data_IF_719068664906
#
_entry.id   IF_719068664906
#
_cell.length_a   1.000
_cell.length_b   1.000
_cell.length_c   1.000
_cell.angle_alpha   90.00
_cell.angle_beta   90.00
_cell.angle_gamma   90.00
#
_symmetry.space_group_name_H-M   'P 1'
#
loop_
_entity.id
_entity.type
_entity.pdbx_description
1 polymer ?
#
# COMPACT_ATOMS: atom_id res chain seq x y z
N UNK A 1 2.32 3.58 -33.79
CA UNK A 1 2.60 2.02 -33.29
C UNK A 1 3.07 1.76 -31.45
N UNK A 2 2.23 1.29 -30.62
CA UNK A 2 2.12 1.56 -29.25
C UNK A 2 3.04 0.54 -29.23
N UNK A 3 4.34 1.80 -28.53
CA UNK A 3 6.06 0.32 -28.34
C UNK A 3 5.76 -0.42 -27.49
N UNK A 4 6.37 -1.57 -27.00
CA UNK A 4 6.60 -2.86 -26.58
C UNK A 4 5.92 -2.54 -24.72
N UNK A 5 6.95 -1.48 -24.11
CA UNK A 5 6.71 -0.50 -22.76
C UNK A 5 5.36 0.14 -23.13
N UNK A 6 4.40 1.09 -24.27
CA UNK A 6 3.39 1.03 -23.63
C UNK A 6 2.02 -0.06 -23.64
N UNK A 7 2.38 -1.21 -24.21
CA UNK A 7 1.46 -2.08 -24.25
C UNK A 7 1.37 -3.08 -23.09
N UNK A 8 3.21 -3.26 -22.23
CA UNK A 8 3.27 -3.67 -20.64
C UNK A 8 2.78 -2.53 -19.96
N UNK A 9 2.62 -1.52 -19.77
CA UNK A 9 2.03 -0.48 -18.93
C UNK A 9 0.75 -0.79 -18.86
N UNK A 10 -0.23 -0.72 -20.29
CA UNK A 10 -1.74 -0.97 -20.14
C UNK A 10 -1.98 -2.18 -19.42
N UNK A 11 -1.63 -3.10 -19.89
CA UNK A 11 -1.59 -4.74 -19.05
C UNK A 11 -1.80 -4.32 -18.27
N UNK A 12 -0.33 -4.14 -17.24
CA UNK A 12 0.41 -3.94 -15.70
C UNK A 12 -1.04 -3.36 -15.04
N UNK A 13 -1.58 -1.93 -15.80
CA UNK A 13 -2.35 -1.15 -14.93
C UNK A 13 -4.01 -1.52 -15.30
N UNK A 14 -4.09 -2.28 -16.18
CA UNK A 14 -5.41 -2.93 -16.29
C UNK A 14 -6.28 -3.19 -15.37
N UNK A 15 -7.47 -2.45 -14.55
CA UNK A 15 -8.05 -2.74 -13.54
C UNK A 15 -9.55 -2.96 -13.77
N UNK A 16 -10.62 -3.79 -13.83
CA UNK A 16 -11.54 -4.04 -14.02
C UNK A 16 -12.28 -4.75 -12.75
N UNK A 17 -12.82 -3.70 -11.55
CA UNK A 17 -13.71 -4.13 -10.60
C UNK A 17 -14.69 -4.67 -10.47
N UNK A 18 -15.46 -4.42 -11.64
CA UNK A 18 -16.68 -4.45 -11.85
C UNK A 18 -17.52 -6.08 -11.15
N UNK A 19 -16.60 -7.17 -11.87
CA UNK A 19 -16.92 -8.53 -12.02
C UNK A 19 -16.70 -8.73 -10.96
N UNK A 20 -15.86 -8.88 -10.03
CA UNK A 20 -14.88 -9.40 -8.91
C UNK A 20 -14.85 -8.71 -7.75
N UNK A 21 -14.91 -7.63 -7.87
CA UNK A 21 -14.17 -6.90 -6.26
C UNK A 21 -15.92 -6.20 -5.94
N UNK A 22 -15.70 -6.02 -4.58
CA UNK A 22 -17.13 -4.67 -3.78
C UNK A 22 -16.64 -3.66 -3.22
N UNK A 23 -17.14 -2.08 -3.94
CA UNK A 23 -16.25 -1.31 -3.35
C UNK A 23 -16.32 -1.20 -2.06
N UNK A 24 -15.79 -0.44 -1.41
CA UNK A 24 -15.39 -0.09 0.08
C UNK A 24 -15.54 1.25 0.09
N UNK A 25 -16.43 1.61 1.14
CA UNK A 25 -16.72 3.01 1.28
C UNK A 25 -16.61 3.27 2.49
N UNK A 26 -16.02 4.75 3.15
CA UNK A 26 -16.05 5.13 4.69
C UNK A 26 -16.37 7.01 4.50
N UNK A 27 -17.69 6.87 4.91
CA UNK A 27 -18.34 8.11 5.23
C UNK A 27 -18.45 8.86 3.53
N UNK A 28 -18.70 8.03 2.55
CA UNK A 28 -19.28 8.28 1.23
C UNK A 28 -18.31 8.14 0.52
N UNK A 29 -16.89 7.87 0.80
CA UNK A 29 -15.48 7.84 0.00
C UNK A 29 -15.04 6.58 -0.10
N UNK A 30 -14.58 5.84 -1.57
CA UNK A 30 -14.05 5.04 -1.77
C UNK A 30 -12.70 4.67 -1.35
N UNK A 31 -12.62 3.88 -0.05
CA UNK A 31 -11.51 3.63 0.19
C UNK A 31 -10.55 2.11 -0.45
N UNK A 32 -11.65 1.67 -1.12
CA UNK A 32 -10.65 0.36 -1.86
C UNK A 32 -11.54 -0.49 -2.87
N UNK A 33 -11.61 -1.29 -2.87
CA UNK A 33 -12.10 -2.68 -3.57
C UNK A 33 -11.28 -4.13 -2.94
N UNK A 34 -12.38 -4.55 -2.16
CA UNK A 34 -12.14 -6.24 -1.44
C UNK A 34 -13.20 -7.22 -2.41
N UNK A 35 -12.70 -8.51 -2.58
CA UNK A 35 -12.97 -9.52 -2.84
C UNK A 35 -14.12 -9.77 -2.02
N UNK A 36 -15.23 -10.15 -2.51
CA UNK A 36 -16.54 -10.77 -1.86
C UNK A 36 -16.00 -12.03 -0.93
N UNK A 37 -15.47 -12.87 -1.01
CA UNK A 37 -15.32 -13.73 -0.15
C UNK A 37 -14.37 -13.16 0.87
N UNK A 38 -13.89 -11.99 1.06
CA UNK A 38 -13.41 -11.26 2.35
C UNK A 38 -14.55 -10.35 2.98
N UNK A 39 -15.56 -9.87 2.22
CA UNK A 39 -16.09 -8.55 2.42
C UNK A 39 -17.42 -9.58 3.06
N UNK A 40 -17.66 -10.49 3.31
CA UNK A 40 -18.48 -11.93 3.65
C UNK A 40 -17.93 -12.19 5.20
N UNK A 41 -17.08 -11.83 5.57
CA UNK A 41 -16.37 -11.97 6.89
C UNK A 41 -16.95 -10.55 7.60
N UNK A 42 -16.83 -9.69 6.96
CA UNK A 42 -17.12 -8.81 7.61
C UNK A 42 -18.67 -8.14 8.24
N UNK A 43 -19.50 -9.85 8.12
CA UNK A 43 -21.22 -9.60 8.33
C UNK A 43 -20.93 -10.03 9.56
N UNK A 44 -19.48 -10.56 10.22
CA UNK A 44 -19.30 -10.68 11.89
C UNK A 44 -19.26 -9.65 12.52
N UNK A 45 -19.37 -8.02 11.89
CA UNK A 45 -19.11 -6.89 12.73
C UNK A 45 -20.36 -6.02 12.02
N UNK A 46 -21.61 -6.43 12.30
CA UNK A 46 -23.20 -5.77 11.70
C UNK A 46 -22.81 -4.11 12.19
N UNK A 47 -22.46 -4.06 13.59
CA UNK A 47 -22.35 -2.57 13.99
C UNK A 47 -21.44 -1.51 13.06
N UNK A 48 -20.40 -2.28 12.91
CA UNK A 48 -19.06 -1.02 12.06
C UNK A 48 -18.83 -1.65 10.48
N UNK A 49 -20.08 -2.78 10.30
CA UNK A 49 -19.96 -2.65 8.39
C UNK A 49 -21.53 -3.18 7.93
N UNK A 50 -21.51 -2.76 6.97
CA UNK A 50 -22.65 -2.98 6.21
C UNK A 50 -22.51 -3.59 4.63
N UNK A 51 -22.88 -5.08 4.47
CA UNK A 51 -22.80 -5.11 2.95
C UNK A 51 -24.32 -5.44 2.52
N UNK A 52 -23.69 -4.33 1.32
CA UNK A 52 -25.18 -4.41 0.23
C UNK A 52 -24.85 -4.96 -0.91
N UNK A 53 -25.81 -5.16 -2.64
CA UNK A 53 -25.49 -5.86 -2.93
C UNK A 53 -24.39 -4.52 -4.27
N UNK A 54 -24.11 -3.83 -3.97
CA UNK A 54 -23.50 -2.72 -4.66
C UNK A 54 -21.87 -2.14 -3.77
N UNK A 55 -21.79 -3.30 -2.85
CA UNK A 55 -20.50 -2.77 -1.96
C UNK A 55 -20.86 -2.96 -0.27
N UNK A 56 -19.69 -2.61 -0.20
CA UNK A 56 -19.41 -2.64 1.61
C UNK A 56 -19.14 -0.89 2.21
N UNK A 57 -20.16 -1.01 3.33
CA UNK A 57 -19.78 0.51 3.38
C UNK A 57 -19.18 -0.10 5.20
N UNK A 58 -17.87 1.04 5.88
CA UNK A 58 -18.13 1.30 6.92
C UNK A 58 -19.34 2.10 8.07
N UNK A 59 -19.69 1.42 8.78
CA UNK A 59 -20.74 2.33 9.07
C UNK A 59 -20.44 2.49 10.68
N UNK A 60 -21.34 3.39 11.66
CA UNK A 60 -21.36 3.61 12.69
C UNK A 60 -20.95 5.52 13.19
N UNK A 61 -21.05 5.45 14.22
CA UNK A 61 -20.68 7.32 14.45
C UNK A 61 -19.32 7.51 14.49
N UNK A 62 -18.54 7.78 14.11
CA UNK A 62 -17.01 7.91 14.53
C UNK A 62 -16.53 9.12 14.34
N UNK A 63 -16.69 10.31 15.47
CA UNK A 63 -15.92 11.59 15.18
C UNK A 63 -14.80 11.83 14.44
N UNK A 64 -13.75 10.50 14.23
CA UNK A 64 -12.66 11.19 13.02
C UNK A 64 -11.83 9.86 13.52
N UNK A 65 -10.65 9.57 12.70
CA UNK A 65 -9.86 9.21 11.71
C UNK A 65 -9.49 7.90 12.97
N UNK A 66 -9.17 8.76 14.25
CA UNK A 66 -8.74 7.68 14.93
C UNK A 66 -9.69 6.44 15.56
N UNK A 67 -11.09 7.28 15.74
CA UNK A 67 -11.99 6.39 16.25
C UNK A 67 -12.71 5.23 15.33
N UNK A 68 -12.44 5.33 13.75
CA UNK A 68 -12.40 4.42 12.51
C UNK A 68 -11.27 3.32 12.88
N UNK A 69 -10.21 3.79 12.99
CA UNK A 69 -8.64 2.95 13.36
C UNK A 69 -8.76 1.82 14.70
N UNK A 70 -9.31 2.68 15.35
CA UNK A 70 -9.97 2.03 16.32
C UNK A 70 -10.63 0.81 16.71
N UNK A 71 -12.26 1.16 16.04
CA UNK A 71 -13.12 -0.27 15.66
C UNK A 71 -12.47 -0.81 14.31
N UNK A 72 -11.75 -0.67 13.49
CA UNK A 72 -11.13 -1.44 12.36
C UNK A 72 -9.71 -2.07 12.73
N UNK A 73 -9.42 -1.76 14.09
CA UNK A 73 -7.85 -2.38 15.00
C UNK A 73 -8.73 -3.85 15.20
N UNK A 74 -9.76 -3.49 15.97
CA UNK A 74 -9.73 -4.85 16.68
C UNK A 74 -10.82 -6.16 15.62
N UNK A 75 -11.29 -5.81 14.26
CA UNK A 75 -11.47 -6.31 13.63
C UNK A 75 -10.47 -6.78 12.95
N UNK A 76 -9.46 -6.49 12.33
CA UNK A 76 -8.45 -6.57 11.84
C UNK A 76 -7.27 -7.38 12.24
N UNK A 77 -7.51 -7.31 14.23
CA UNK A 77 -6.68 -8.27 15.13
C UNK A 77 -7.34 -9.43 15.20
N UNK A 78 -8.58 -9.57 15.03
CA UNK A 78 -9.68 -11.03 15.11
C UNK A 78 -8.90 -11.73 13.89
N UNK A 79 -9.33 -11.24 12.82
CA UNK A 79 -8.98 -11.59 11.40
C UNK A 79 -7.73 -12.28 11.29
N UNK A 80 -6.93 -11.72 12.01
CA UNK A 80 -5.65 -11.91 11.92
C UNK A 80 -5.34 -12.95 13.30
N UNK A 81 -6.25 -13.33 13.90
CA UNK A 81 -5.82 -14.30 15.14
C UNK A 81 -6.58 -15.76 14.57
N UNK A 82 -7.61 -15.49 13.45
CA UNK A 82 -8.19 -16.92 12.93
C UNK A 82 -7.47 -17.28 11.36
N UNK A 83 -6.18 -16.55 11.35
CA UNK A 83 -5.18 -16.43 9.98
C UNK A 83 -5.87 -16.42 8.72
N UNK A 84 -6.78 -15.67 8.91
CA UNK A 84 -7.78 -14.74 7.60
C UNK A 84 -6.51 -13.70 7.27
N UNK A 85 -5.89 -12.97 7.90
CA UNK A 85 -5.19 -11.76 7.42
C UNK A 85 -3.43 -12.07 8.06
N UNK A 86 -2.70 -12.64 7.47
CA UNK A 86 -1.28 -13.30 7.36
C UNK A 86 -0.24 -12.20 6.63
N UNK A 87 0.55 -12.30 7.99
CA UNK A 87 1.72 -11.32 7.10
C UNK A 87 2.09 -10.36 8.39
N UNK A 88 1.91 -9.87 9.31
CA UNK A 88 1.49 -8.91 10.39
C UNK A 88 2.75 -8.49 10.22
N UNK A 89 3.12 -7.24 10.29
CA UNK A 89 4.25 -6.11 10.46
C UNK A 89 4.27 -5.19 11.76
N UNK A 90 3.55 -5.34 12.53
CA UNK A 90 3.84 -4.39 13.49
C UNK A 90 3.47 -2.68 12.59
N UNK A 91 3.12 -2.34 11.48
CA UNK A 91 3.03 -1.64 10.93
C UNK A 91 2.30 -0.90 10.52
N UNK A 92 1.89 0.28 11.38
CA UNK A 92 0.22 0.70 10.82
C UNK A 92 0.80 1.69 9.57
N UNK A 93 -0.50 1.96 8.99
CA UNK A 93 -0.34 3.06 7.41
C UNK A 93 -1.89 4.16 7.50
N UNK A 94 -1.37 4.89 6.61
CA UNK A 94 -2.32 5.71 6.32
C UNK A 94 -3.31 5.63 5.17
N UNK A 95 -4.77 5.28 5.52
CA UNK A 95 -5.74 5.20 4.51
C UNK A 95 -6.22 6.23 4.02
N UNK A 96 -5.99 7.41 3.33
CA UNK A 96 -5.90 8.26 2.32
C UNK A 96 -6.48 7.85 0.57
N UNK A 97 -7.25 9.45 0.25
CA UNK A 97 -7.34 8.87 -0.97
C UNK A 97 -8.08 10.51 -1.59
N UNK A 98 -7.50 11.66 -2.61
CA UNK A 98 -5.93 11.06 -2.80
C UNK A 98 -4.58 11.23 -1.49
N UNK A 99 -4.03 11.06 -1.65
CA UNK A 99 -2.47 11.31 -1.09
C UNK A 99 -2.18 12.27 -0.01
N UNK A 100 -2.56 13.20 -0.07
CA UNK A 100 -2.65 14.81 0.43
C UNK A 100 -3.70 14.98 1.20
N UNK A 101 -5.06 14.19 1.36
CA UNK A 101 -6.20 14.14 1.91
C UNK A 101 -5.85 13.76 3.36
N UNK A 102 -6.80 14.73 4.23
CA UNK A 102 -6.63 14.06 5.39
C UNK A 102 -7.14 12.42 5.78
N UNK A 103 -6.67 11.56 6.49
CA UNK A 103 -6.81 10.10 6.42
C UNK A 103 -8.27 9.67 6.97
N UNK A 104 -8.93 8.76 5.88
CA UNK A 104 -9.85 8.22 6.04
C UNK A 104 -10.06 7.29 7.93
N UNK A 105 -8.96 6.47 8.02
CA UNK A 105 -8.47 5.84 8.42
C UNK A 105 -6.84 5.56 8.97
N UNK A 106 -6.00 4.70 10.29
CA UNK A 106 -5.23 4.04 9.98
C UNK A 106 -4.94 2.34 10.38
N UNK A 107 -4.67 1.50 9.57
CA UNK A 107 -4.82 0.02 9.46
C UNK A 107 -3.62 -0.12 9.46
N UNK A 108 -3.55 -1.52 9.89
CA UNK A 108 -2.26 -2.23 9.67
C UNK A 108 -1.88 -2.97 8.47
N UNK A 109 -0.50 -2.59 7.99
CA UNK A 109 0.03 -3.17 6.91
C UNK A 109 -0.33 -3.75 6.07
N UNK A 110 -0.25 -5.47 6.80
CA UNK A 110 -0.73 -6.65 6.45
C UNK A 110 -2.32 -6.92 5.99
N UNK A 111 -3.37 -5.90 6.36
CA UNK A 111 -4.41 -5.77 6.71
C UNK A 111 -4.89 -5.23 4.88
N UNK A 112 -4.15 -3.92 4.59
CA UNK A 112 -4.30 -3.07 3.28
C UNK A 112 -4.66 -3.82 2.06
N UNK A 113 -4.41 -5.00 1.74
CA UNK A 113 -4.46 -5.85 0.88
C UNK A 113 -5.86 -6.40 0.30
N UNK A 114 -6.34 -6.81 1.90
CA UNK A 114 -7.51 -7.16 1.99
C UNK A 114 -8.81 -6.51 1.83
N UNK A 115 -8.81 -5.41 2.33
CA UNK A 115 -9.66 -4.07 2.05
C UNK A 115 -9.43 -3.47 0.82
N UNK A 116 -8.65 -3.98 -0.34
CA UNK A 116 -7.75 -3.38 -1.46
C UNK A 116 -7.57 -1.52 -1.46
N UNK A 117 -6.85 -1.10 -0.42
CA UNK A 117 -7.14 -0.05 -0.33
C UNK A 117 -5.65 0.62 -1.02
N UNK A 118 -6.02 1.73 -1.44
CA UNK A 118 -4.65 2.45 -2.15
C UNK A 118 -3.54 2.60 -1.29
N UNK A 119 -2.29 2.48 -1.91
CA UNK A 119 -1.15 2.08 -0.67
C UNK A 119 0.28 2.73 -1.15
N UNK A 120 0.82 3.78 -0.58
CA UNK A 120 1.59 4.82 -0.96
C UNK A 120 3.08 4.33 -0.85
N UNK A 121 3.98 4.46 -1.43
CA UNK A 121 5.26 3.77 -1.54
C UNK A 121 6.22 4.71 -1.77
N UNK A 122 8.00 4.89 -1.37
CA UNK A 122 9.04 5.32 -2.00
C UNK A 122 9.97 4.84 -3.13
N UNK A 123 9.97 4.79 -3.58
CA UNK A 123 11.16 4.09 -4.58
C UNK A 123 12.32 5.13 -5.19
N UNK A 124 13.53 4.42 -5.01
CA UNK A 124 15.03 5.12 -5.15
C UNK A 124 15.18 4.47 -6.18
N UNK A 125 16.00 5.65 -7.40
CA UNK A 125 16.83 5.14 -8.18
C UNK A 125 17.88 5.60 -8.58
N UNK A 126 18.98 4.60 -8.37
CA UNK A 126 20.27 4.99 -7.98
C UNK A 126 20.58 4.91 -9.45
N UNK A 127 21.17 6.29 -9.81
CA UNK A 127 21.79 6.49 -11.26
C UNK A 127 23.43 6.63 -11.05
N UNK A 128 24.30 6.29 -11.43
CA UNK A 128 25.89 6.68 -11.72
C UNK A 128 25.96 6.88 -13.02
N UNK A 129 27.80 7.20 -13.22
CA UNK A 129 27.89 7.33 -14.72
C UNK A 129 29.45 6.52 -14.71
N UNK A 130 30.01 5.75 -15.31
CA UNK A 130 31.27 5.34 -15.79
C UNK A 130 31.83 5.17 -16.81
N UNK A 131 32.82 6.10 -17.16
CA UNK A 131 33.35 6.44 -18.44
C UNK A 131 32.69 7.17 -19.51
N UNK A 132 31.73 7.83 -18.97
CA UNK A 132 30.73 9.03 -19.03
C UNK A 132 28.97 8.46 -19.91
N UNK A 133 29.09 6.99 -19.30
CA UNK A 133 27.49 6.38 -19.45
C UNK A 133 26.75 6.21 -18.54
N UNK A 134 25.77 6.44 -18.07
CA UNK A 134 25.17 6.10 -17.18
C UNK A 134 24.57 4.68 -17.29
N UNK A 135 24.67 4.56 -15.50
CA UNK A 135 24.52 3.19 -15.39
C UNK A 135 23.21 3.69 -14.16
N UNK A 136 22.44 2.37 -13.65
CA UNK A 136 21.74 2.62 -12.75
C UNK A 136 21.75 1.29 -12.10
N UNK A 137 22.35 0.94 -10.25
CA UNK A 137 21.97 -0.07 -9.73
C UNK A 137 20.47 -0.41 -9.46
N UNK A 138 20.55 -1.77 -9.69
CA UNK A 138 18.87 -2.64 -9.59
C UNK A 138 19.55 -3.62 -8.26
N UNK A 139 18.62 -3.77 -7.36
CA UNK A 139 18.61 -5.05 -6.41
C UNK A 139 18.16 -6.32 -6.90
N UNK A 140 18.79 -7.16 -6.34
CA UNK A 140 17.89 -8.45 -6.40
C UNK A 140 17.24 -8.98 -5.16
N UNK A 141 15.67 -9.15 -5.51
CA UNK A 141 14.76 -9.72 -4.10
C UNK A 141 15.84 -10.98 -3.51
N UNK A 142 15.20 -10.78 -2.01
CA UNK A 142 16.08 -12.06 -1.19
C UNK A 142 15.19 -13.18 -1.71
N UNK A 143 15.01 -14.38 -2.17
CA UNK A 143 14.42 -15.92 -2.51
C UNK A 143 13.79 -15.47 -0.65
N UNK A 144 13.96 -15.41 0.17
CA UNK A 144 13.02 -15.62 1.44
C UNK A 144 11.26 -14.48 1.24
N UNK A 145 11.67 -13.39 0.44
CA UNK A 145 10.97 -12.24 0.28
C UNK A 145 9.09 -13.13 0.60
N UNK A 146 7.89 -12.74 0.90
CA UNK A 146 6.56 -12.89 0.92
C UNK A 146 6.41 -12.42 -0.65
N UNK A 147 6.64 -10.99 -1.58
CA UNK A 147 6.19 -10.94 -2.69
C UNK A 147 7.65 -10.90 -3.43
N UNK A 148 7.43 -11.31 -4.49
CA UNK A 148 8.33 -11.31 -5.42
C UNK A 148 9.31 -11.85 -5.30
N UNK A 149 9.96 -12.92 -4.59
CA UNK A 149 11.48 -13.43 -4.44
C UNK A 149 11.98 -13.81 -5.83
N UNK A 150 13.68 -13.03 -5.88
CA UNK A 150 14.31 -13.44 -6.69
C UNK A 150 13.94 -12.34 -7.89
N UNK A 151 13.25 -11.53 -7.71
CA UNK A 151 13.26 -10.63 -8.73
C UNK A 151 14.08 -9.16 -8.41
N UNK A 152 14.12 -8.50 -9.51
CA UNK A 152 15.10 -7.42 -9.88
C UNK A 152 13.84 -6.29 -9.63
N UNK A 153 14.43 -5.05 -8.41
CA UNK A 153 13.62 -4.04 -8.29
C UNK A 153 15.02 -3.21 -7.93
N UNK A 154 14.47 -1.83 -7.17
CA UNK A 154 14.94 -0.31 -7.34
C UNK A 154 15.76 -0.78 -6.26
N UNK A 155 17.34 0.00 -5.92
CA UNK A 155 18.19 -0.01 -5.04
C UNK A 155 17.50 0.05 -3.90
N UNK A 156 16.25 0.84 -3.28
CA UNK A 156 15.73 0.57 -2.07
C UNK A 156 14.58 0.97 -2.42
N UNK A 157 13.13 0.39 -2.23
CA UNK A 157 12.30 0.63 -1.99
C UNK A 157 11.20 0.32 -0.82
N UNK A 158 10.39 0.86 -0.41
CA UNK A 158 9.56 0.38 0.65
C UNK A 158 8.05 1.58 0.75
N UNK A 159 7.07 0.81 1.90
CA UNK A 159 5.86 1.59 1.74
C UNK A 159 5.80 2.50 3.16
N UNK A 160 4.93 3.46 2.80
CA UNK A 160 5.39 4.45 3.48
C UNK A 160 3.87 4.58 4.74
N UNK A 161 4.63 4.40 5.82
CA UNK A 161 4.46 4.02 7.28
C UNK A 161 3.22 5.28 7.74
N UNK A 162 2.70 5.10 8.86
CA UNK A 162 1.93 6.17 9.55
C UNK A 162 2.98 7.36 9.96
N UNK A 163 2.69 8.63 9.75
CA UNK A 163 3.29 9.34 10.35
C UNK A 163 5.42 9.94 9.35
N UNK A 164 5.34 8.66 8.73
CA UNK A 164 6.59 8.63 7.46
C UNK A 164 6.11 9.81 6.44
N UNK A 165 6.77 10.67 6.05
CA UNK A 165 6.75 11.14 4.66
C UNK A 165 7.91 10.37 3.40
N UNK A 166 7.38 10.55 2.22
CA UNK A 166 8.13 10.02 1.21
C UNK A 166 9.70 10.13 1.45
N UNK A 167 10.20 11.49 1.70
CA UNK A 167 11.42 11.39 1.77
C UNK A 167 11.97 10.67 3.30
N UNK A 168 11.24 10.91 4.21
CA UNK A 168 12.18 9.90 5.39
C UNK A 168 11.64 8.44 5.22
N UNK A 169 10.55 8.02 4.47
CA UNK A 169 10.55 6.66 4.19
C UNK A 169 11.58 6.34 3.02
N UNK A 170 11.99 7.08 1.89
CA UNK A 170 13.45 6.64 1.37
C UNK A 170 14.50 6.94 2.04
N UNK A 171 14.41 7.56 3.34
CA UNK A 171 16.15 7.55 3.93
C UNK A 171 15.94 6.67 4.74
N UNK A 172 15.14 6.00 5.45
CA UNK A 172 14.72 4.76 6.44
C UNK A 172 15.36 3.21 5.41
N UNK A 173 14.99 3.48 4.24
CA UNK A 173 14.57 2.30 3.46
C UNK A 173 16.20 2.04 3.03
N UNK A 174 16.62 2.70 2.57
CA UNK A 174 17.67 3.22 1.68
C UNK A 174 18.87 2.87 2.85
N UNK A 175 19.02 2.90 3.83
CA UNK A 175 20.52 2.71 4.67
C UNK A 175 19.26 0.98 5.10
N UNK A 176 18.22 0.40 5.42
CA UNK A 176 17.89 -0.60 5.63
C UNK A 176 18.47 -1.62 4.71
N UNK A 177 18.05 -1.46 3.26
CA UNK A 177 18.21 -1.99 2.36
C UNK A 177 19.63 -2.59 1.29
N UNK A 178 20.02 -1.15 1.18
CA UNK A 178 21.16 -0.74 0.50
C UNK A 178 22.49 -0.69 1.35
N UNK A 179 22.41 -0.26 2.51
CA UNK A 179 23.14 -0.15 3.50
C UNK A 179 23.49 1.91 2.70
N UNK A 180 22.79 2.52 2.64
CA UNK A 180 23.13 3.66 1.89
C UNK A 180 23.26 4.96 3.12
N UNK A 181 24.18 5.87 3.55
CA UNK A 181 24.14 6.57 4.63
C UNK A 181 23.39 7.82 4.60
N UNK A 182 22.73 7.90 6.03
CA UNK A 182 21.31 9.14 5.72
C UNK A 182 21.59 10.04 5.42
N UNK A 183 22.89 10.62 5.38
CA UNK A 183 23.27 11.97 4.96
C UNK A 183 23.33 12.24 3.26
N UNK A 184 23.61 11.09 2.93
CA UNK A 184 24.05 10.91 1.38
C UNK A 184 22.26 10.59 0.61
N UNK A 185 21.47 9.94 1.24
CA UNK A 185 19.86 9.30 0.86
C UNK A 185 19.65 10.88 1.01
N UNK A 186 19.68 11.34 1.97
CA UNK A 186 19.25 12.96 1.67
C UNK A 186 19.37 13.75 0.78
N UNK A 187 19.84 13.50 -0.45
CA UNK A 187 20.76 14.30 -1.19
C UNK A 187 19.35 13.86 -2.61
N UNK A 188 18.99 12.78 -2.34
CA UNK A 188 17.81 12.11 -3.24
C UNK A 188 16.83 13.30 -3.85
N UNK A 189 16.53 13.34 -4.89
CA UNK A 189 15.17 14.41 -5.55
C UNK A 189 14.57 14.09 -6.17
N UNK A 190 13.22 14.34 -5.72
CA UNK A 190 11.66 13.77 -6.15
C UNK A 190 11.45 14.12 -7.59
N UNK A 191 11.43 13.22 -8.16
CA UNK A 191 11.61 12.78 -9.58
C UNK A 191 9.50 12.35 -10.29
N UNK A 192 8.58 12.97 -9.47
CA UNK A 192 7.25 12.82 -9.72
C UNK A 192 6.81 11.33 -8.95
N UNK A 193 5.97 10.96 -9.47
CA UNK A 193 4.74 9.95 -8.82
C UNK A 193 4.73 9.68 -10.00
N UNK A 194 3.86 7.77 -9.76
CA UNK A 194 3.31 6.72 -10.80
C UNK A 194 2.08 6.09 -9.73
N UNK A 195 0.85 6.07 -10.40
CA UNK A 195 -0.49 5.71 -10.20
C UNK A 195 -0.84 4.26 -10.96
#
# INVERSE_FOLDING_TARGET
>A
MTTALNQFVQTACRFDPSETLLPFNVDGVLAGWMKKSFAERLEEWPTLFVLRPRGVGMIGDFPNAEHRSAAIAEVVETLATQDVIRGWRNEMVDVVEPFHSPPLFYIERAASRYFGLTMYASHLNGLTARNGQPYMWLAKRSPTKYMDPGKLDNIAAGLIARGYSPMTTLVKESFEEAGIPNDLAKHARAAGAVR
#
